data_IF_658767810204
#
_entry.id   IF_658767810204
#
_cell.length_a   1.000
_cell.length_b   1.000
_cell.length_c   1.000
_cell.angle_alpha   90.00
_cell.angle_beta   90.00
_cell.angle_gamma   90.00
#
_symmetry.space_group_name_H-M   'P 1'
#
loop_
_entity.id
_entity.type
_entity.pdbx_description
1 polymer ?
#
# COMPACT_ATOMS: atom_id res chain seq x y z
N UNK A 1 -27.84 -2.82 5.46
CA UNK A 1 -27.09 -2.36 3.79
C UNK A 1 -28.42 -2.49 2.50
N UNK A 2 -28.91 -1.22 2.08
CA UNK A 2 -29.89 -1.49 1.20
C UNK A 2 -29.24 -1.98 -0.29
N UNK A 3 -29.97 -2.85 -0.79
CA UNK A 3 -30.12 -3.19 -2.13
C UNK A 3 -30.15 -2.28 -3.17
N UNK A 4 -28.64 -2.02 -4.11
CA UNK A 4 -28.50 -1.07 -5.07
C UNK A 4 -29.50 -1.48 -6.83
N UNK A 5 -30.05 -0.59 -7.48
CA UNK A 5 -30.32 -0.94 -8.37
C UNK A 5 -28.79 -0.78 -9.47
N UNK A 6 -29.02 -1.68 -10.56
CA UNK A 6 -27.72 -1.27 -11.91
C UNK A 6 -27.41 0.24 -12.45
N UNK A 7 -28.26 1.06 -12.23
CA UNK A 7 -28.74 2.65 -12.46
C UNK A 7 -28.16 3.26 -11.64
N UNK A 8 -28.18 2.92 -9.92
CA UNK A 8 -27.85 3.66 -8.98
C UNK A 8 -26.14 3.28 -8.90
N UNK A 9 -25.83 2.57 -9.28
CA UNK A 9 -24.47 1.99 -9.05
C UNK A 9 -23.48 2.57 -10.28
N UNK A 10 -24.43 2.68 -11.42
CA UNK A 10 -23.78 3.07 -12.40
C UNK A 10 -23.26 4.72 -12.27
N UNK A 11 -24.83 5.32 -11.64
CA UNK A 11 -24.64 6.38 -11.44
C UNK A 11 -23.94 7.30 -10.35
N UNK A 12 -23.36 6.65 -9.43
CA UNK A 12 -22.36 6.32 -8.04
C UNK A 12 -21.00 7.12 -8.76
N UNK A 13 -20.80 8.25 -8.08
CA UNK A 13 -19.27 8.93 -8.29
C UNK A 13 -18.47 8.49 -7.40
N UNK A 14 -17.57 7.20 -7.95
CA UNK A 14 -16.63 6.79 -6.97
C UNK A 14 -15.85 7.69 -6.97
N UNK A 15 -14.89 8.08 -5.70
CA UNK A 15 -13.75 8.77 -5.79
C UNK A 15 -12.53 8.09 -6.14
N UNK A 16 -11.54 8.33 -7.17
CA UNK A 16 -10.55 8.03 -7.23
C UNK A 16 -9.18 8.83 -7.06
N UNK A 17 -7.91 8.27 -7.32
CA UNK A 17 -6.92 8.61 -7.31
C UNK A 17 -6.71 9.34 -9.02
N UNK A 18 -6.84 10.72 -9.12
CA UNK A 18 -6.45 11.10 -10.23
C UNK A 18 -4.82 10.53 -10.52
N UNK A 19 -4.05 9.85 -10.75
CA UNK A 19 -2.59 9.61 -10.95
C UNK A 19 -2.01 10.13 -12.45
N UNK A 20 -0.77 10.00 -12.17
CA UNK A 20 -0.34 11.08 -13.73
C UNK A 20 1.04 9.72 -13.71
N UNK A 21 1.16 10.43 -15.07
CA UNK A 21 3.09 9.83 -15.30
C UNK A 21 2.95 8.44 -14.99
N UNK A 22 4.04 7.97 -14.75
CA UNK A 22 4.50 6.58 -14.38
C UNK A 22 3.55 5.82 -13.59
N UNK A 23 2.66 6.71 -12.27
CA UNK A 23 2.22 5.99 -11.36
C UNK A 23 0.67 5.38 -12.38
N UNK A 24 0.06 6.77 -13.16
CA UNK A 24 -0.99 6.08 -13.73
C UNK A 24 -0.74 4.92 -15.09
N UNK A 25 0.52 4.92 -15.64
CA UNK A 25 0.72 4.23 -16.28
C UNK A 25 1.02 2.89 -16.04
N UNK A 26 1.08 2.33 -14.34
CA UNK A 26 1.38 1.62 -13.39
C UNK A 26 0.10 0.95 -13.40
N UNK A 27 -0.77 1.72 -12.55
CA UNK A 27 -1.88 1.89 -12.07
C UNK A 27 -3.12 1.95 -12.14
N UNK A 28 -3.07 2.87 -13.33
CA UNK A 28 -4.49 3.55 -13.66
C UNK A 28 -5.07 4.43 -12.68
N UNK A 29 -6.62 4.69 -12.55
CA UNK A 29 -6.76 5.82 -11.24
C UNK A 29 -7.89 4.87 -10.34
N UNK A 30 -7.04 4.45 -9.58
CA UNK A 30 -7.27 3.18 -8.37
C UNK A 30 -8.71 4.40 -7.88
N UNK A 31 -9.89 3.24 -6.87
CA UNK A 31 -10.80 4.30 -5.75
C UNK A 31 -9.37 4.93 -4.68
N UNK A 32 -10.06 5.44 -3.61
CA UNK A 32 -9.38 6.41 -2.44
C UNK A 32 -9.57 5.41 -1.54
N UNK A 33 -10.05 4.37 -1.58
CA UNK A 33 -10.88 3.12 -0.01
C UNK A 33 -10.93 2.14 -0.70
N UNK A 34 -10.20 0.96 0.11
CA UNK A 34 -10.57 -0.63 -0.15
C UNK A 34 -8.81 -0.43 0.52
N UNK A 35 -8.80 -2.10 0.23
CA UNK A 35 -7.45 -2.58 0.77
C UNK A 35 -6.50 -2.36 -0.57
N UNK A 36 -4.95 -2.37 -0.39
CA UNK A 36 -3.96 -2.55 -1.39
C UNK A 36 -3.43 -3.69 -1.18
N UNK A 37 -2.36 -4.39 -1.52
CA UNK A 37 -1.39 -5.46 -0.84
C UNK A 37 0.18 -5.69 -1.93
N UNK A 38 0.59 -5.02 -0.77
CA UNK A 38 2.49 -5.22 -1.58
C UNK A 38 3.05 -6.24 -0.60
N UNK A 39 3.63 -6.96 -2.18
CA UNK A 39 4.59 -8.00 -1.17
C UNK A 39 5.85 -8.01 -2.25
N UNK A 40 6.76 -8.67 -1.73
CA UNK A 40 7.96 -8.89 -2.90
C UNK A 40 9.62 -9.74 -1.60
N UNK A 41 10.01 -10.26 -2.23
CA UNK A 41 11.14 -10.90 -1.54
C UNK A 41 12.16 -10.09 -1.34
N UNK A 42 13.36 -10.04 -0.25
CA UNK A 42 14.14 -9.24 0.34
C UNK A 42 14.96 -8.83 -1.01
N UNK A 43 15.67 -7.61 -0.64
CA UNK A 43 16.25 -6.66 -1.72
C UNK A 43 16.15 -6.14 -2.97
N UNK A 44 14.74 -6.89 -3.19
CA UNK A 44 13.59 -6.33 -4.84
C UNK A 44 13.34 -5.00 -4.68
N UNK A 45 13.40 -3.95 -3.64
CA UNK A 45 13.40 -2.59 -4.12
C UNK A 45 11.85 -2.26 -3.07
N UNK A 46 11.37 -3.55 -2.63
CA UNK A 46 9.82 -3.36 -1.63
C UNK A 46 9.88 -1.60 -1.09
N UNK A 47 10.70 -1.73 -0.19
CA UNK A 47 10.26 -0.63 0.89
C UNK A 47 10.69 0.43 -0.15
N UNK A 48 11.79 0.70 -0.98
CA UNK A 48 12.01 1.72 -1.57
C UNK A 48 10.93 2.20 -2.64
N UNK A 49 10.08 1.46 -2.73
CA UNK A 49 8.74 1.62 -3.33
C UNK A 49 7.70 1.99 -3.19
N UNK A 50 7.47 1.70 -1.94
CA UNK A 50 6.61 1.88 -0.88
C UNK A 50 6.69 3.53 -0.04
N UNK A 51 8.20 3.90 -0.27
CA UNK A 51 8.39 5.29 -0.13
C UNK A 51 8.12 6.33 -0.65
N UNK A 52 8.08 6.15 -2.06
CA UNK A 52 8.12 6.62 -3.07
C UNK A 52 6.56 6.59 -3.38
N UNK A 53 5.73 5.57 -3.20
CA UNK A 53 4.17 5.49 -3.42
C UNK A 53 3.52 6.90 -2.21
N UNK A 54 4.60 6.60 -1.06
CA UNK A 54 3.76 7.61 0.52
C UNK A 54 3.93 8.63 0.09
N UNK A 55 5.22 9.02 -0.70
CA UNK A 55 5.40 10.63 -0.92
C UNK A 55 4.36 10.94 -2.32
N UNK A 56 4.22 10.00 -3.14
CA UNK A 56 2.83 10.49 -3.81
C UNK A 56 1.68 10.51 -3.24
N UNK A 57 1.54 9.56 -2.67
CA UNK A 57 0.25 9.60 -2.25
C UNK A 57 -0.16 10.70 -1.20
N UNK A 58 0.79 11.70 -0.61
CA UNK A 58 0.74 12.58 0.62
C UNK A 58 0.50 14.02 -0.59
N UNK A 59 0.12 13.70 -1.94
CA UNK A 59 0.14 14.69 -2.85
C UNK A 59 -2.12 14.93 -2.42
N UNK A 60 -2.62 13.28 -2.40
CA UNK A 60 -4.22 13.42 -2.42
C UNK A 60 -4.61 13.40 -0.93
N UNK A 61 -3.64 12.90 0.02
CA UNK A 61 -4.36 13.03 1.33
C UNK A 61 -3.31 12.45 2.76
N UNK A 62 -3.64 12.66 3.73
CA UNK A 62 -2.36 12.70 4.60
C UNK A 62 -2.31 10.95 5.01
N UNK A 63 -0.92 10.62 5.01
CA UNK A 63 -0.67 8.97 5.23
C UNK A 63 -0.60 8.39 6.51
N UNK A 64 -0.48 7.84 7.07
CA UNK A 64 0.17 7.15 8.52
C UNK A 64 0.75 6.32 7.95
N UNK A 65 2.33 5.37 8.26
CA UNK A 65 2.83 4.63 7.84
C UNK A 65 3.11 4.04 9.61
N UNK A 66 2.65 2.72 9.27
CA UNK A 66 2.77 2.01 10.94
C UNK A 66 3.89 1.15 9.94
N UNK A 67 5.26 1.67 10.68
CA UNK A 67 6.47 0.34 11.37
C UNK A 67 6.35 -0.59 12.11
N UNK A 68 5.50 -1.73 11.59
CA UNK A 68 6.01 -2.73 13.08
C UNK A 68 7.24 -3.79 13.32
N UNK A 69 7.72 -3.37 11.96
CA UNK A 69 9.06 -4.34 11.63
C UNK A 69 10.51 -3.15 12.29
N UNK A 70 10.63 -2.23 11.49
CA UNK A 70 12.00 -0.74 11.94
C UNK A 70 11.63 -0.18 12.78
N UNK A 71 9.96 0.25 13.38
CA UNK A 71 10.05 1.41 14.22
C UNK A 71 10.46 2.22 13.71
N UNK A 72 11.36 3.65 14.73
CA UNK A 72 12.04 4.33 14.16
C UNK A 72 13.34 4.50 13.45
N UNK A 73 13.90 3.14 13.17
CA UNK A 73 15.27 2.79 13.12
C UNK A 73 16.16 3.70 12.37
N UNK A 74 17.73 3.29 12.26
CA UNK A 74 18.20 4.10 11.55
C UNK A 74 18.60 4.07 9.65
N UNK A 75 17.83 2.61 9.43
CA UNK A 75 17.26 2.19 8.41
C UNK A 75 16.10 3.24 7.51
N UNK A 76 15.07 3.07 8.87
CA UNK A 76 13.84 4.17 8.13
C UNK A 76 14.10 5.68 8.26
N UNK A 77 15.22 6.41 9.08
CA UNK A 77 15.80 7.06 9.10
C UNK A 77 16.27 7.61 7.97
N UNK A 78 17.05 6.63 7.38
CA UNK A 78 18.16 6.61 5.99
C UNK A 78 16.88 6.80 4.95
N UNK A 79 16.01 5.95 4.74
CA UNK A 79 15.19 5.78 4.28
C UNK A 79 14.39 7.06 3.75
N UNK A 80 13.85 7.83 4.49
CA UNK A 80 13.33 9.10 4.84
C UNK A 80 13.61 10.18 4.31
N UNK A 81 15.22 10.51 4.55
CA UNK A 81 16.11 10.80 4.33
C UNK A 81 16.67 11.02 2.38
N UNK A 82 17.24 9.39 2.30
CA UNK A 82 16.94 9.04 0.65
C UNK A 82 15.84 9.79 -0.45
N UNK A 83 14.32 9.46 0.18
CA UNK A 83 13.44 10.20 -0.73
C UNK A 83 13.02 11.87 -0.22
N UNK A 84 13.58 12.06 0.53
CA UNK A 84 12.90 13.93 0.62
C UNK A 84 11.85 13.82 1.02
N UNK A 85 11.51 12.83 2.28
CA UNK A 85 9.93 12.83 3.10
C UNK A 85 10.06 14.29 3.64
N UNK A 86 11.07 14.72 3.85
CA UNK A 86 10.89 15.80 4.57
C UNK A 86 9.83 17.25 3.83
N UNK A 87 9.90 16.78 2.48
CA UNK A 87 8.81 17.42 1.42
C UNK A 87 7.63 17.54 1.68
N UNK A 88 7.44 16.95 2.52
CA UNK A 88 5.76 15.89 2.88
C UNK A 88 5.57 15.53 4.53
N UNK A 89 6.56 16.87 5.63
CA UNK A 89 6.25 16.36 6.58
C UNK A 89 4.94 16.51 7.23
N UNK A 90 4.17 17.30 6.99
CA UNK A 90 2.41 17.85 7.30
C UNK A 90 1.82 17.11 7.08
N UNK A 91 2.07 16.23 6.12
CA UNK A 91 1.11 14.81 5.35
C UNK A 91 1.28 13.44 5.60
N UNK A 92 2.97 13.41 5.89
CA UNK A 92 3.10 12.01 6.15
C UNK A 92 3.62 11.84 8.32
N UNK A 93 2.75 10.37 8.48
CA UNK A 93 3.19 10.31 9.85
C UNK A 93 3.79 9.18 10.04
N UNK A 94 4.87 9.27 10.73
CA UNK A 94 5.65 7.49 11.18
C UNK A 94 4.50 7.37 12.36
N UNK A 95 4.21 5.99 12.68
CA UNK A 95 4.07 5.15 14.08
C UNK A 95 4.67 4.59 13.99
N UNK A 96 5.19 4.47 15.88
CA UNK A 96 6.15 3.19 15.84
C UNK A 96 5.30 2.14 16.63
N UNK A 97 5.12 1.43 15.82
CA UNK A 97 4.90 0.15 15.89
C UNK A 97 3.58 -0.09 16.53
N UNK A 98 2.11 0.70 16.48
CA UNK A 98 1.23 0.64 17.11
C UNK A 98 0.32 -0.70 16.66
N UNK A 99 -0.16 -1.04 17.43
CA UNK A 99 -0.78 -2.45 17.33
C UNK A 99 -2.21 -2.20 16.81
N UNK A 100 -2.89 -3.19 16.10
CA UNK A 100 -3.97 -3.32 15.03
C UNK A 100 -4.81 -2.73 16.00
N UNK A 101 -5.20 -2.93 17.51
CA UNK A 101 -6.08 -2.05 18.30
C UNK A 101 -5.72 -0.40 18.17
N UNK A 102 -4.74 -0.40 18.36
CA UNK A 102 -4.22 1.34 18.63
C UNK A 102 -4.02 1.90 17.50
N UNK A 103 -4.30 1.07 16.55
CA UNK A 103 -4.37 1.41 14.95
C UNK A 103 -5.86 1.89 14.53
N UNK A 104 -6.66 0.97 15.10
CA UNK A 104 -8.12 1.12 14.91
C UNK A 104 -8.61 2.42 15.78
N UNK A 105 -8.46 2.19 16.91
CA UNK A 105 -8.64 3.83 18.22
C UNK A 105 -7.82 4.94 17.83
N UNK A 106 -7.24 5.01 16.64
CA UNK A 106 -6.65 6.06 15.86
C UNK A 106 -7.32 6.59 14.83
N UNK A 107 -7.66 5.52 13.79
CA UNK A 107 -8.20 5.81 12.59
C UNK A 107 -9.82 6.01 13.20
N UNK A 108 -10.15 5.74 14.11
CA UNK A 108 -11.86 6.29 14.29
C UNK A 108 -11.81 7.95 14.88
N UNK A 109 -10.79 8.47 15.82
CA UNK A 109 -11.09 9.32 15.90
C UNK A 109 -11.84 10.56 14.72
N UNK A 110 -12.13 11.67 14.88
CA UNK A 110 -12.75 12.74 14.23
C UNK A 110 -11.31 13.60 13.49
N UNK A 111 -11.35 13.66 11.75
CA UNK A 111 -10.31 13.76 11.06
C UNK A 111 -9.16 13.23 11.01
N UNK A 112 -9.26 11.89 10.99
CA UNK A 112 -8.37 10.47 11.91
C UNK A 112 -7.41 10.93 9.76
N UNK A 113 -6.60 10.40 9.75
CA UNK A 113 -5.93 9.75 8.22
C UNK A 113 -6.66 9.39 7.31
N UNK A 114 -7.11 9.64 5.92
CA UNK A 114 -7.64 8.66 5.17
C UNK A 114 -7.10 7.30 4.65
N UNK A 115 -5.61 7.44 4.54
CA UNK A 115 -4.34 6.19 4.27
C UNK A 115 -3.88 6.09 5.21
N UNK A 116 -3.91 4.77 5.35
CA UNK A 116 -2.86 3.79 6.65
C UNK A 116 -1.83 2.90 5.47
N UNK A 117 -0.96 2.70 6.44
CA UNK A 117 -0.02 1.90 5.36
C UNK A 117 0.73 0.91 6.49
N UNK A 118 0.73 -0.35 6.83
CA UNK A 118 1.16 -1.51 7.64
C UNK A 118 1.86 -2.06 7.41
N UNK A 119 2.96 -2.13 7.81
CA UNK A 119 4.61 -2.44 7.41
C UNK A 119 5.09 -3.85 8.70
N UNK A 120 4.78 -4.71 8.18
CA UNK A 120 4.39 -5.49 7.65
C UNK A 120 3.43 -6.41 8.25
N UNK A 121 2.40 -7.35 7.49
CA UNK A 121 1.22 -8.10 7.69
C UNK A 121 1.66 -9.10 8.70
N UNK A 122 2.92 -9.50 8.66
CA UNK A 122 3.36 -10.75 9.06
C UNK A 122 2.96 -10.39 10.82
N UNK A 123 3.54 -9.48 11.41
CA UNK A 123 3.91 -8.31 12.45
C UNK A 123 2.47 -7.79 13.21
N UNK A 124 1.32 -8.17 12.14
CA UNK A 124 0.21 -7.71 12.72
C UNK A 124 -0.60 -8.85 13.27
N UNK A 125 -0.22 -10.20 13.10
CA UNK A 125 -0.55 -11.27 14.06
C UNK A 125 -1.79 -11.94 13.50
N UNK A 126 -2.79 -11.00 12.83
CA UNK A 126 -3.91 -11.24 12.58
C UNK A 126 -4.50 -12.24 11.64
N UNK A 127 -5.66 -13.10 11.63
CA UNK A 127 -5.69 -13.78 11.29
C UNK A 127 -7.16 -13.42 10.35
N UNK A 128 -7.89 -13.98 9.17
CA UNK A 128 -8.31 -13.39 8.02
C UNK A 128 -9.25 -12.62 8.40
N UNK A 129 -10.15 -13.44 9.72
CA UNK A 129 -11.32 -12.79 10.13
C UNK A 129 -11.62 -11.77 11.17
N UNK A 130 -10.02 -11.65 11.88
CA UNK A 130 -9.84 -9.97 12.37
C UNK A 130 -9.38 -9.37 10.84
N UNK A 131 -8.36 -9.14 10.10
CA UNK A 131 -8.71 -8.52 9.04
C UNK A 131 -9.88 -8.02 8.67
N UNK A 132 -10.74 -8.99 8.09
CA UNK A 132 -11.94 -8.57 7.74
C UNK A 132 -12.75 -7.55 8.95
N UNK A 133 -12.76 -7.78 10.05
CA UNK A 133 -13.10 -7.30 10.74
C UNK A 133 -12.50 -5.70 11.35
N UNK A 134 -10.96 -5.58 10.84
CA UNK A 134 -10.43 -4.05 10.66
C UNK A 134 -10.81 -3.89 9.11
N UNK A 135 -11.00 -4.15 7.99
CA UNK A 135 -11.12 -3.73 6.40
C UNK A 135 -12.41 -2.77 6.87
N UNK A 136 -13.28 -3.75 7.56
CA UNK A 136 -15.29 -3.60 7.90
C UNK A 136 -15.67 -2.38 8.16
N UNK A 137 -14.16 -2.32 9.53
CA UNK A 137 -15.15 -1.45 10.26
C UNK A 137 -14.06 0.21 9.70
N UNK A 138 -13.25 0.08 8.85
CA UNK A 138 -12.02 1.49 8.28
C UNK A 138 -12.23 1.40 6.74
N UNK A 139 -13.80 1.07 6.46
CA UNK A 139 -14.48 1.23 5.11
C UNK A 139 -14.12 2.27 3.96
N UNK A 140 -14.00 3.47 5.38
CA UNK A 140 -13.88 4.91 4.31
C UNK A 140 -12.49 4.93 3.82
N UNK A 141 -11.13 4.41 4.09
CA UNK A 141 -10.28 4.62 4.38
C UNK A 141 -9.51 3.80 3.05
N UNK A 142 -7.99 3.95 2.78
CA UNK A 142 -7.61 3.08 2.37
C UNK A 142 -6.24 2.69 2.95
N UNK A 143 -6.49 1.00 3.19
CA UNK A 143 -5.55 0.26 3.65
C UNK A 143 -4.62 0.15 3.26
N UNK A 144 -2.87 0.00 3.12
CA UNK A 144 -2.15 -0.69 2.21
C UNK A 144 -1.39 -1.90 2.91
N UNK A 145 -1.50 -3.33 2.95
CA UNK A 145 -0.62 -4.03 3.42
C UNK A 145 0.88 -4.41 2.66
N UNK A 146 2.02 -4.09 3.40
CA UNK A 146 3.38 -5.14 2.81
C UNK A 146 3.29 -5.80 3.83
N UNK A 147 3.95 -6.80 2.46
CA UNK A 147 4.41 -8.36 3.00
C UNK A 147 5.49 -8.77 2.51
N UNK A 148 6.17 -9.85 3.40
CA UNK A 148 7.30 -10.64 2.62
C UNK A 148 6.69 -11.59 1.63
N UNK A 149 7.51 -12.05 1.21
CA UNK A 149 6.97 -12.93 -0.08
C UNK A 149 7.84 -14.52 0.42
N UNK A 150 7.18 -15.48 -0.09
CA UNK A 150 7.90 -16.77 0.16
C UNK A 150 7.66 -17.10 -1.46
N UNK A 151 8.89 -17.00 -2.13
CA UNK A 151 8.73 -17.80 -3.22
C UNK A 151 8.24 -16.22 -4.24
N UNK A 152 7.20 -16.96 -4.50
CA UNK A 152 6.27 -15.82 -5.57
C UNK A 152 4.90 -15.08 -5.02
N UNK A 153 4.63 -16.02 -3.69
CA UNK A 153 3.27 -15.95 -2.93
C UNK A 153 3.48 -15.32 -1.58
N UNK A 154 2.74 -14.01 -1.15
CA UNK A 154 2.53 -13.55 -0.06
C UNK A 154 3.06 -14.94 1.40
N UNK A 155 4.00 -14.36 2.57
CA UNK A 155 4.54 -14.81 3.36
C UNK A 155 3.40 -15.59 4.07
N UNK A 156 2.31 -16.97 4.22
CA UNK A 156 1.39 -17.37 5.43
C UNK A 156 -0.03 -17.24 4.45
N UNK A 157 -1.13 -18.26 5.25
CA UNK A 157 -2.02 -18.06 4.53
C UNK A 157 -2.99 -17.13 4.36
N UNK A 158 -2.83 -16.68 5.99
CA UNK A 158 -3.99 -15.45 6.06
C UNK A 158 -3.16 -14.22 5.56
N UNK A 159 -1.95 -14.31 4.55
CA UNK A 159 -1.13 -12.84 3.61
C UNK A 159 -1.92 -13.12 2.56
N UNK A 160 -1.97 -14.02 1.93
CA UNK A 160 -2.48 -14.82 0.88
C UNK A 160 -4.13 -14.47 0.54
N UNK A 161 -4.46 -14.74 1.68
CA UNK A 161 -6.36 -14.73 1.92
C UNK A 161 -6.38 -13.07 1.64
N UNK A 162 -5.57 -12.08 2.85
CA UNK A 162 -5.82 -10.63 2.06
C UNK A 162 -5.61 -9.79 0.75
N UNK A 163 -4.19 -10.84 0.24
CA UNK A 163 -3.54 -10.42 -1.25
C UNK A 163 -5.13 -10.90 -2.00
N UNK A 164 -5.85 -12.01 -1.91
CA UNK A 164 -7.25 -12.15 -2.61
C UNK A 164 -8.26 -11.31 -2.07
N UNK A 165 -8.59 -10.48 -1.58
CA UNK A 165 -9.67 -9.88 -1.28
C UNK A 165 -9.40 -8.38 -1.56
N UNK A 166 -7.34 -7.90 -1.80
CA UNK A 166 -7.00 -6.46 -2.55
C UNK A 166 -7.65 -6.30 -3.46
N UNK A 167 -8.13 -4.65 -4.00
CA UNK A 167 -8.60 -4.15 -4.80
C UNK A 167 -7.06 -4.15 -5.75
N UNK A 168 -6.27 -3.71 -5.31
CA UNK A 168 -4.94 -3.26 -5.92
C UNK A 168 -3.88 -3.80 -5.17
N UNK A 169 -3.21 -5.26 -6.24
CA UNK A 169 -2.40 -6.42 -5.75
C UNK A 169 -0.87 -5.83 -6.56
N UNK A 170 0.15 -5.46 -5.66
CA UNK A 170 1.42 -5.27 -6.13
C UNK A 170 2.46 -6.19 -6.13
N UNK A 171 2.88 -6.62 -7.05
CA UNK A 171 4.11 -7.43 -6.85
C UNK A 171 5.39 -6.58 -6.90
N UNK A 172 6.64 -6.66 -6.48
CA UNK A 172 7.85 -6.11 -6.55
C UNK A 172 9.04 -6.97 -6.41
N UNK A 173 9.57 -6.96 -7.44
CA UNK A 173 10.64 -8.09 -8.23
C UNK A 173 11.93 -7.42 -8.95
N UNK A 174 13.13 -7.38 -8.84
CA UNK A 174 13.86 -7.08 -9.58
C UNK A 174 14.08 -5.31 -9.87
N UNK A 175 13.29 -4.61 -8.66
CA UNK A 175 13.81 -3.01 -9.08
C UNK A 175 12.37 -2.57 -9.43
N UNK A 176 11.40 -3.64 -10.06
CA UNK A 176 10.33 -2.95 -10.54
C UNK A 176 9.15 -3.21 -9.88
N UNK A 177 7.72 -2.13 -9.86
CA UNK A 177 6.60 -3.11 -9.24
C UNK A 177 5.53 -3.38 -9.92
N UNK A 178 4.55 -4.29 -10.04
CA UNK A 178 3.51 -4.89 -10.87
C UNK A 178 2.63 -4.85 -10.50
N UNK A 179 1.71 -4.48 -11.60
CA UNK A 179 0.30 -4.42 -11.11
C UNK A 179 -0.21 -5.72 -11.38
N UNK A 180 -1.27 -6.78 -10.40
CA UNK A 180 -1.49 -7.80 -10.48
C UNK A 180 -3.21 -8.08 -10.18
N UNK A 181 -3.66 -6.62 -9.67
CA UNK A 181 -4.36 -5.94 -9.24
C UNK A 181 -6.28 -6.36 -10.26
N UNK A 182 -6.97 -5.29 -10.09
CA UNK A 182 -8.15 -4.82 -11.26
C UNK A 182 -7.39 -3.86 -11.66
N UNK A 183 -6.52 -3.34 -11.25
CA UNK A 183 -6.17 -1.77 -11.57
C UNK A 183 -4.86 -1.87 -12.61
N UNK A 184 -4.94 -1.79 -12.97
CA UNK A 184 -3.89 -2.24 -14.56
C UNK A 184 -3.84 -0.98 -15.10
N UNK A 185 -2.33 -0.04 -15.22
CA UNK A 185 -2.80 0.77 -16.31
C UNK A 185 -1.74 0.33 -17.89
N UNK A 186 -1.89 1.55 -18.54
CA UNK A 186 -1.38 0.95 -19.76
C UNK A 186 -0.14 0.11 -19.72
N UNK A 187 1.01 0.34 -18.80
CA UNK A 187 2.22 -0.56 -18.98
C UNK A 187 1.97 -1.38 -17.96
N UNK A 188 1.00 -1.59 -16.52
CA UNK A 188 1.37 -2.38 -15.72
C UNK A 188 2.29 -2.43 -14.68
N UNK A 189 3.46 -1.26 -14.75
CA UNK A 189 4.40 -2.17 -13.84
C UNK A 189 5.21 -0.31 -13.86
N UNK A 190 6.02 -0.67 -12.56
CA UNK A 190 6.46 0.80 -11.99
C UNK A 190 8.18 0.94 -11.89
N UNK A 191 8.99 1.21 -12.76
CA UNK A 191 10.34 0.70 -12.62
C UNK A 191 10.72 2.08 -11.03
N UNK A 192 11.21 1.24 -10.46
CA UNK A 192 11.29 1.60 -9.00
C UNK A 192 12.98 2.29 -9.08
N UNK A 193 13.58 1.38 -9.49
CA UNK A 193 15.36 1.89 -9.94
C UNK A 193 15.58 1.38 -11.05
N UNK A 194 16.23 1.74 -11.90
CA UNK A 194 16.29 2.29 -13.66
C UNK A 194 17.38 1.35 -13.48
N UNK A 195 18.70 1.49 -12.65
CA UNK A 195 19.66 0.73 -13.12
C UNK A 195 19.67 -0.47 -12.42
N UNK A 196 18.98 -1.02 -11.41
CA UNK A 196 18.73 -1.73 -10.74
C UNK A 196 17.72 -3.28 -11.57
N UNK A 197 16.85 -2.12 -12.17
CA UNK A 197 16.12 -3.09 -13.00
C UNK A 197 16.57 -3.76 -14.66
N UNK A 198 17.62 -2.61 -14.88
CA UNK A 198 18.74 -3.05 -16.36
C UNK A 198 19.54 -4.41 -15.51
N UNK A 199 19.83 -3.87 -14.87
CA UNK A 199 20.93 -5.36 -13.82
C UNK A 199 20.49 -6.57 -13.76
N UNK A 200 18.75 -6.18 -13.18
CA UNK A 200 17.91 -7.60 -12.91
C UNK A 200 17.19 -8.15 -14.00
N UNK A 201 17.02 -7.78 -15.24
CA UNK A 201 16.37 -7.68 -16.00
C UNK A 201 17.10 -7.96 -17.53
N UNK A 202 18.35 -7.54 -17.80
CA UNK A 202 19.04 -7.10 -18.52
C UNK A 202 20.09 -8.07 -19.54
N UNK A 203 20.17 -9.18 -18.80
CA UNK A 203 20.56 -10.72 -19.25
C UNK A 203 19.69 -11.61 -19.95
N UNK A 204 19.25 -10.87 -21.23
CA UNK A 204 18.51 -11.66 -22.21
C UNK A 204 19.64 -11.41 -23.39
#
# INVERSE_FOLDING_TARGET
MRALTVKEVLKQKKRTFAFKGKWKDAFGEPERTGVWFIWGNSGNGKSSFVMQLCKYLCEFDRVAYNSLEEGDSLTMQNTLKRYGMSEVNKSFYLLNGENMRELSDRLDKRKSVNIVVVDSFQYTQMNYREYIRFKEAHRDKLIIFISHAQGKAPRGSAAQSVMYDATLKIWVEGFKAFSKGRFIGEKGEYTIWDEGAKKYWGDN
#
